data_IF_329359176792
#
_entry.id   IF_329359176792
#
_cell.length_a   1.000
_cell.length_b   1.000
_cell.length_c   1.000
_cell.angle_alpha   90.00
_cell.angle_beta   90.00
_cell.angle_gamma   90.00
#
_symmetry.space_group_name_H-M   'P 1'
#
loop_
_entity.id
_entity.type
_entity.pdbx_description
1 polymer ?
#
# COMPACT_ATOMS: atom_id res chain seq x y z
N UNK A 1 68.53 37.80 5.83
CA UNK A 1 67.21 36.81 5.22
C UNK A 1 66.13 36.49 5.24
N UNK A 2 65.24 36.86 4.59
CA UNK A 2 63.43 36.50 4.64
C UNK A 2 62.65 35.28 4.74
N UNK A 3 62.13 35.60 5.55
CA UNK A 3 61.17 33.88 5.61
C UNK A 3 60.25 33.61 4.60
N UNK A 4 59.85 32.77 4.06
CA UNK A 4 58.81 32.40 3.37
C UNK A 4 58.06 31.63 4.06
N UNK A 5 56.78 32.38 3.90
CA UNK A 5 55.58 32.10 4.46
C UNK A 5 54.79 30.87 3.57
N UNK A 6 54.48 29.83 3.60
CA UNK A 6 53.62 28.76 2.75
C UNK A 6 52.31 28.83 2.86
N UNK A 7 51.82 29.23 2.38
CA UNK A 7 49.84 29.63 1.76
C UNK A 7 49.97 28.28 1.78
N UNK A 8 49.03 27.57 2.57
CA UNK A 8 48.33 26.25 2.24
C UNK A 8 46.42 27.22 2.04
N UNK A 9 46.37 26.62 0.37
CA UNK A 9 45.75 27.34 0.01
C UNK A 9 43.85 26.16 0.21
N UNK A 10 43.37 26.59 1.17
CA UNK A 10 41.97 25.77 0.88
C UNK A 10 41.20 25.80 -0.12
N UNK A 11 41.24 24.59 -1.18
CA UNK A 11 39.96 24.39 -1.63
C UNK A 11 38.90 24.44 -1.00
N UNK A 12 37.46 24.98 -1.65
CA UNK A 12 36.62 25.10 -0.88
C UNK A 12 35.72 23.31 -0.98
N UNK A 13 35.33 22.70 -0.01
CA UNK A 13 34.57 21.54 -0.33
C UNK A 13 33.25 22.03 -1.34
N UNK A 14 32.63 21.78 -2.45
CA UNK A 14 31.45 21.95 -2.82
C UNK A 14 30.60 20.68 -1.85
N UNK A 15 29.60 21.52 -1.30
CA UNK A 15 28.11 20.49 -1.04
C UNK A 15 27.11 20.39 -1.47
N UNK A 16 27.07 19.24 -2.83
CA UNK A 16 26.23 19.16 -3.55
C UNK A 16 25.87 17.38 -3.93
N UNK A 17 25.15 17.03 -2.76
CA UNK A 17 24.29 15.82 -3.42
C UNK A 17 23.14 15.29 -2.59
N UNK A 18 22.94 15.48 -1.34
CA UNK A 18 22.29 15.04 -0.05
C UNK A 18 21.08 16.10 -0.64
N UNK A 19 20.92 17.38 -1.02
CA UNK A 19 19.67 17.82 -1.00
C UNK A 19 18.88 17.92 -1.77
N UNK A 20 19.17 17.01 -3.04
CA UNK A 20 18.13 16.49 -4.08
C UNK A 20 17.39 15.30 -3.97
N UNK A 21 18.09 14.45 -3.01
CA UNK A 21 17.10 13.19 -2.71
C UNK A 21 16.31 13.87 -1.37
N UNK A 22 16.39 14.38 -0.72
CA UNK A 22 15.80 14.51 0.17
C UNK A 22 14.67 15.58 0.49
N UNK A 23 15.18 16.30 -1.00
CA UNK A 23 13.36 17.16 -1.59
C UNK A 23 12.29 16.33 -2.66
N UNK A 24 13.06 15.15 -3.22
CA UNK A 24 12.21 14.73 -3.81
C UNK A 24 11.49 13.47 -2.63
N UNK A 25 11.53 13.29 -1.97
CA UNK A 25 11.25 12.88 -0.51
C UNK A 25 9.95 13.08 -0.18
N UNK A 26 10.66 15.16 0.33
CA UNK A 26 9.51 15.57 0.55
C UNK A 26 8.57 15.90 -0.52
N UNK A 27 8.48 16.10 -1.38
CA UNK A 27 7.74 15.95 -2.75
C UNK A 27 6.92 15.16 -2.45
N UNK A 28 7.00 13.71 -2.63
CA UNK A 28 5.76 12.94 -2.26
C UNK A 28 5.01 13.00 -1.01
N UNK A 29 5.65 13.26 -0.03
CA UNK A 29 4.80 13.73 1.04
C UNK A 29 4.49 14.51 1.15
N UNK A 30 4.81 15.71 0.73
CA UNK A 30 3.85 17.17 0.48
C UNK A 30 2.61 17.38 -0.32
N UNK A 31 2.82 16.07 -1.01
CA UNK A 31 1.41 16.32 -2.32
C UNK A 31 -0.03 15.57 -1.87
N UNK A 32 -0.55 16.79 -1.81
CA UNK A 32 -2.04 16.35 -1.68
C UNK A 32 -2.55 15.06 -2.72
N UNK A 33 -3.27 14.37 -2.55
CA UNK A 33 -3.74 13.20 -3.15
C UNK A 33 -5.53 12.97 -2.85
N UNK A 34 -5.75 12.43 -3.80
CA UNK A 34 -7.53 11.93 -3.68
C UNK A 34 -7.58 10.71 -3.33
N UNK A 35 -6.44 10.03 -3.65
CA UNK A 35 -7.05 8.36 -2.93
C UNK A 35 -5.55 8.08 -2.31
N UNK A 36 -5.49 7.68 -0.68
CA UNK A 36 -4.51 7.07 -0.18
C UNK A 36 -4.88 5.77 0.49
N UNK A 37 -4.19 4.29 -0.38
CA UNK A 37 -4.71 3.02 0.46
C UNK A 37 -3.53 2.44 0.60
N UNK A 38 -4.02 1.49 1.24
CA UNK A 38 -2.59 0.13 1.42
C UNK A 38 -2.63 -0.71 0.55
N UNK A 39 -1.70 -1.52 0.13
CA UNK A 39 -1.87 -2.63 -0.39
C UNK A 39 -1.94 -4.14 0.22
N UNK A 40 -1.56 -3.69 1.38
CA UNK A 40 -1.30 -4.86 2.21
C UNK A 40 -0.08 -4.81 2.97
N UNK A 41 0.11 -6.30 3.76
CA UNK A 41 1.62 -6.41 3.95
C UNK A 41 1.41 -6.90 5.58
N UNK A 42 0.63 -6.02 6.06
CA UNK A 42 0.16 -5.70 7.10
C UNK A 42 -0.68 -4.89 7.95
N UNK A 43 -1.83 -4.78 8.64
CA UNK A 43 -2.75 -4.33 9.45
C UNK A 43 -2.46 -2.72 9.56
N UNK A 44 -1.03 -2.97 10.03
CA UNK A 44 -0.31 -1.65 10.72
C UNK A 44 -0.95 -0.51 9.55
N UNK A 45 -0.39 -0.54 8.36
CA UNK A 45 -0.99 0.82 7.29
C UNK A 45 -1.74 1.16 7.38
N UNK A 46 -3.23 0.23 6.98
CA UNK A 46 -4.71 0.62 7.57
C UNK A 46 -5.20 1.40 8.74
N UNK A 47 -4.10 1.23 10.19
CA UNK A 47 -4.15 1.50 11.24
C UNK A 47 -3.94 2.68 10.95
N UNK A 48 -2.58 3.76 10.80
CA UNK A 48 -1.68 4.36 10.99
C UNK A 48 -2.58 5.12 9.63
N UNK A 49 -3.21 4.93 8.29
CA UNK A 49 -4.00 6.21 7.93
C UNK A 49 -5.31 6.36 8.68
N UNK A 50 -5.71 5.10 9.08
CA UNK A 50 -7.29 5.54 9.75
C UNK A 50 -6.84 6.46 11.38
N UNK A 51 -6.49 6.50 11.82
CA UNK A 51 -5.27 7.28 13.20
C UNK A 51 -5.20 8.74 12.22
N UNK A 52 -4.55 8.58 11.31
CA UNK A 52 -4.03 10.26 10.83
C UNK A 52 -5.46 11.14 10.03
N UNK A 53 -6.67 10.32 9.83
CA UNK A 53 -7.95 10.53 9.41
C UNK A 53 -7.64 10.62 7.43
N UNK A 54 -6.86 9.53 7.00
CA UNK A 54 -6.19 9.80 5.75
C UNK A 54 -7.31 8.66 5.02
N UNK A 55 -8.15 7.08 6.17
CA UNK A 55 -8.93 6.34 5.67
C UNK A 55 -10.27 6.58 6.09
N UNK A 56 -11.24 6.88 4.93
CA UNK A 56 -12.42 7.05 5.25
C UNK A 56 -12.99 5.79 4.60
N UNK A 57 -12.61 5.16 4.27
CA UNK A 57 -13.37 3.51 4.33
C UNK A 57 -12.13 2.46 3.91
N UNK A 58 -13.31 0.97 4.36
CA UNK A 58 -12.38 -0.30 4.11
C UNK A 58 -11.97 -0.32 2.71
N UNK A 59 -10.66 -0.95 2.25
CA UNK A 59 -9.80 -1.36 1.02
C UNK A 59 -9.89 -2.63 1.44
N UNK A 60 -9.82 -3.59 0.18
CA UNK A 60 -9.84 -4.96 -0.07
C UNK A 60 -8.29 -5.50 0.87
N UNK A 61 -7.29 -4.41 0.67
CA UNK A 61 -6.09 -4.74 1.70
C UNK A 61 -6.09 -4.51 2.40
N UNK A 62 -6.65 -3.64 3.05
CA UNK A 62 -6.19 -2.97 4.19
C UNK A 62 -5.83 -3.90 5.66
N UNK A 63 -5.98 -5.26 5.77
CA UNK A 63 -6.26 -6.18 6.88
C UNK A 63 -5.98 -8.01 6.22
N UNK A 64 -5.33 -7.82 4.79
CA UNK A 64 -4.70 -8.66 4.80
C UNK A 64 -3.15 -8.87 4.30
N UNK A 65 -2.56 -9.97 4.86
CA UNK A 65 -0.62 -10.31 5.23
C UNK A 65 -0.59 -10.70 4.30
N UNK A 66 0.84 -11.05 3.48
CA UNK A 66 1.43 -11.52 2.11
C UNK A 66 2.86 -11.55 2.60
N UNK A 67 3.47 -12.41 2.24
CA UNK A 67 4.58 -12.68 2.69
C UNK A 67 6.14 -12.81 1.63
N UNK A 68 5.88 -12.84 0.00
CA UNK A 68 6.40 -13.10 -0.80
C UNK A 68 5.70 -12.28 -2.21
N UNK A 69 6.18 -11.79 -3.13
CA UNK A 69 5.84 -11.16 -4.50
C UNK A 69 4.68 -12.08 -5.49
N UNK A 70 4.28 -13.18 -4.71
CA UNK A 70 2.78 -13.50 -5.43
C UNK A 70 1.51 -12.62 -5.95
N UNK A 71 1.07 -11.93 -4.55
CA UNK A 71 0.16 -11.06 -4.26
C UNK A 71 0.36 -9.79 -5.17
N UNK A 72 2.33 -9.08 -5.60
CA UNK A 72 1.85 -8.05 -6.61
C UNK A 72 1.69 -8.61 -7.78
N UNK A 73 2.14 -9.96 -8.67
CA UNK A 73 1.80 -10.48 -10.11
C UNK A 73 0.69 -10.86 -9.91
N UNK A 74 -0.08 -11.25 -8.72
CA UNK A 74 -1.71 -11.58 -9.04
C UNK A 74 -2.40 -10.08 -8.94
N UNK A 75 -2.04 -8.93 -8.82
CA UNK A 75 -2.71 -7.91 -8.56
C UNK A 75 -2.31 -7.09 -9.73
N UNK A 76 -1.49 -7.28 -10.54
CA UNK A 76 -1.08 -6.74 -11.77
C UNK A 76 -2.03 -7.47 -13.05
N UNK A 77 -2.64 -9.09 -13.04
CA UNK A 77 -3.18 -9.50 -13.33
C UNK A 77 -5.11 -8.60 -12.95
N UNK A 78 -4.91 -8.95 -11.84
CA UNK A 78 -6.68 -8.71 -10.80
C UNK A 78 -6.91 -6.83 -11.50
N UNK A 79 -6.24 -6.03 -11.58
CA UNK A 79 -6.29 -4.71 -12.05
C UNK A 79 -6.80 -4.95 -13.17
N UNK A 80 -6.62 -5.88 -14.16
CA UNK A 80 -6.78 -5.70 -15.86
C UNK A 80 -8.40 -6.34 -15.78
N UNK A 81 -8.80 -7.59 -14.84
CA UNK A 81 -9.85 -7.95 -14.87
C UNK A 81 -10.72 -7.89 -13.98
N UNK A 82 -10.79 -6.74 -13.29
CA UNK A 82 -11.55 -5.85 -12.59
C UNK A 82 -11.59 -7.49 -10.96
N UNK A 83 -10.86 -7.77 -10.91
CA UNK A 83 -10.87 -8.56 -9.46
C UNK A 83 -11.65 -9.86 -9.89
N UNK A 84 -12.14 -10.17 -10.95
CA UNK A 84 -13.17 -11.50 -11.55
C UNK A 84 -12.41 -12.60 -10.64
N UNK A 85 -11.37 -13.16 -10.50
CA UNK A 85 -11.05 -14.59 -9.89
C UNK A 85 -10.88 -13.98 -8.45
N UNK A 86 -11.23 -13.21 -7.92
CA UNK A 86 -10.91 -12.75 -6.53
C UNK A 86 -11.44 -13.76 -5.60
N UNK A 87 -10.77 -14.21 -4.68
CA UNK A 87 -10.76 -14.92 -3.56
C UNK A 87 -12.02 -16.48 -3.88
N UNK A 88 -11.65 -16.74 -4.73
CA UNK A 88 -12.17 -18.30 -4.96
C UNK A 88 -11.98 -19.27 -3.85
N UNK A 89 -13.07 -19.94 -3.70
CA UNK A 89 -13.14 -21.27 -2.52
C UNK A 89 -12.36 -22.10 -3.07
N UNK A 90 -12.01 -22.63 -3.97
CA UNK A 90 -10.98 -23.57 -4.61
C UNK A 90 -9.32 -22.92 -4.10
N UNK A 91 -9.21 -22.09 -4.14
CA UNK A 91 -7.64 -21.13 -3.59
C UNK A 91 -7.83 -21.29 -2.40
N UNK A 92 -8.79 -21.22 -1.72
CA UNK A 92 -8.57 -20.87 -0.17
C UNK A 92 -8.06 -22.47 0.57
N UNK A 93 -6.61 -22.35 0.81
CA UNK A 93 -5.98 -23.22 2.04
C UNK A 93 -6.25 -22.90 3.34
N UNK A 94 -6.46 -24.06 4.72
CA UNK A 94 -6.31 -22.95 5.49
C UNK A 94 -4.44 -23.13 5.88
N UNK A 95 -4.58 -22.17 6.97
CA UNK A 95 -2.66 -22.30 7.26
C UNK A 95 -2.57 -23.47 8.13
N UNK A 96 -1.67 -24.10 8.60
CA UNK A 96 -1.23 -25.04 9.78
C UNK A 96 -0.82 -24.47 11.15
N UNK A 97 -0.74 -24.98 11.92
CA UNK A 97 -1.04 -24.50 13.35
C UNK A 97 0.79 -23.74 13.35
N UNK A 98 1.71 -24.34 12.52
CA UNK A 98 2.62 -23.68 12.40
C UNK A 98 2.88 -22.46 11.65
N UNK A 99 1.95 -22.62 10.30
CA UNK A 99 1.89 -21.09 9.62
C UNK A 99 1.63 -19.93 10.47
N UNK A 100 0.82 -20.35 11.47
CA UNK A 100 -0.29 -19.23 12.54
C UNK A 100 0.12 -19.07 13.47
N UNK A 101 1.56 -19.46 13.83
CA UNK A 101 2.37 -19.22 15.06
C UNK A 101 0.86 -19.58 16.24
N UNK A 102 1.47 -18.53 17.23
CA UNK A 102 0.35 -18.49 18.35
C UNK A 102 -1.12 -18.13 18.18
N UNK A 103 -1.23 -17.78 17.24
CA UNK A 103 -3.25 -17.56 16.91
C UNK A 103 -3.75 -18.90 17.26
N UNK A 104 -5.06 -18.52 17.77
CA UNK A 104 -6.63 -19.22 18.00
C UNK A 104 -7.19 -19.42 16.96
N UNK A 105 -7.07 -18.04 16.18
CA UNK A 105 -8.03 -18.06 15.04
C UNK A 105 -8.01 -19.25 14.38
N UNK A 106 -8.68 -19.13 13.23
CA UNK A 106 -9.12 -19.81 11.99
C UNK A 106 -8.49 -18.80 10.58
N UNK A 107 -7.22 -19.42 9.98
CA UNK A 107 -6.44 -18.57 9.24
C UNK A 107 -6.40 -18.73 7.49
N UNK A 108 -6.75 -18.52 7.05
CA UNK A 108 -6.65 -18.71 5.41
C UNK A 108 -5.32 -17.80 4.42
N UNK A 109 -4.69 -18.67 3.42
CA UNK A 109 -3.99 -18.67 2.46
C UNK A 109 -5.00 -18.40 0.58
N UNK A 110 -5.38 -17.53 0.33
CA UNK A 110 -5.41 -17.16 -0.98
C UNK A 110 -4.32 -17.94 -2.06
N UNK A 111 -4.24 -19.32 -2.38
CA UNK A 111 -3.31 -19.55 -2.85
C UNK A 111 -2.59 -18.85 -4.25
N UNK A 112 -4.12 -18.21 -4.78
CA UNK A 112 -3.90 -17.76 -6.53
C UNK A 112 -3.50 -16.41 -5.89
N UNK A 113 -3.48 -15.31 -5.16
CA UNK A 113 -3.66 -13.93 -5.11
C UNK A 113 -2.22 -14.40 -3.95
N UNK A 114 -1.92 -14.66 -3.17
CA UNK A 114 -0.66 -15.28 -2.17
C UNK A 114 -0.84 -14.60 -1.12
N UNK A 115 -2.08 -13.96 -0.34
CA UNK A 115 -2.84 -13.26 0.66
C UNK A 115 -3.01 -14.52 1.76
N UNK A 116 -2.87 -13.77 2.84
CA UNK A 116 -3.52 -14.68 4.07
C UNK A 116 -4.54 -13.65 4.52
N UNK A 117 -5.63 -14.45 4.99
CA UNK A 117 -6.74 -13.63 5.39
C UNK A 117 -6.71 -14.27 7.34
N UNK A 118 -6.55 -13.51 7.95
CA UNK A 118 -5.76 -13.42 9.44
C UNK A 118 -7.15 -13.20 10.19
N UNK A 119 -8.15 -12.73 9.72
CA UNK A 119 -9.18 -11.79 10.44
C UNK A 119 -10.72 -11.75 10.57
N UNK A 120 -10.65 -13.00 8.74
CA UNK A 120 -11.82 -13.37 8.14
C UNK A 120 -12.54 -13.75 8.37
N UNK A 121 -12.24 -15.33 8.91
CA UNK A 121 -12.60 -16.81 9.01
C UNK A 121 -12.25 -16.69 10.80
N UNK A 122 -13.71 -17.78 10.95
CA UNK A 122 -13.34 -18.53 12.63
C UNK A 122 -13.96 -19.68 12.55
N UNK A 123 -14.06 -20.48 11.38
CA UNK A 123 -14.08 -21.81 11.61
C UNK A 123 -13.01 -22.64 10.46
N UNK A 124 -12.80 -23.95 10.98
CA UNK A 124 -12.04 -24.91 10.10
C UNK A 124 -12.85 -24.96 8.72
N UNK A 125 -11.98 -25.43 7.45
CA UNK A 125 -12.32 -25.36 6.04
C UNK A 125 -13.86 -25.74 5.91
N UNK A 126 -13.98 -27.12 6.80
CA UNK A 126 -14.93 -27.78 6.55
C UNK A 126 -16.23 -27.59 6.45
N UNK A 127 -16.17 -26.89 7.66
CA UNK A 127 -17.34 -25.81 8.15
C UNK A 127 -17.22 -23.89 7.96
N UNK A 128 -16.75 -23.77 6.93
CA UNK A 128 -16.56 -22.41 6.58
C UNK A 128 -17.97 -21.95 6.21
N UNK A 129 -18.91 -21.80 6.63
CA UNK A 129 -20.47 -21.17 6.69
C UNK A 129 -20.25 -20.07 5.88
N UNK A 130 -19.11 -19.29 7.26
CA UNK A 130 -19.19 -17.44 6.36
C UNK A 130 -18.53 -16.89 5.15
N UNK A 131 -17.81 -17.92 4.31
CA UNK A 131 -17.57 -17.62 3.61
C UNK A 131 -17.91 -16.86 2.08
N UNK A 132 -19.19 -17.10 2.25
CA UNK A 132 -19.82 -16.29 0.92
C UNK A 132 -20.07 -14.84 1.78
N UNK A 133 -20.51 -14.55 2.62
CA UNK A 133 -20.61 -13.07 3.44
C UNK A 133 -19.27 -12.64 3.46
N UNK A 134 -18.27 -13.26 4.06
CA UNK A 134 -16.89 -12.51 3.04
C UNK A 134 -16.32 -11.94 2.40
N UNK A 135 -16.40 -12.79 1.12
CA UNK A 135 -16.58 -13.06 -0.19
C UNK A 135 -17.45 -11.92 -0.92
N UNK A 136 -18.72 -11.61 -0.25
CA UNK A 136 -19.13 -10.35 -0.80
C UNK A 136 -18.59 -9.11 0.35
N UNK A 137 -18.24 -9.49 1.46
CA UNK A 137 -17.63 -8.20 1.91
C UNK A 137 -16.23 -7.56 0.85
N UNK A 138 -15.81 -8.63 0.50
CA UNK A 138 -14.10 -8.12 -0.32
C UNK A 138 -14.76 -7.72 -1.80
N UNK A 139 -16.08 -8.09 -2.32
CA UNK A 139 -16.38 -7.98 -3.55
C UNK A 139 -17.04 -6.46 -3.49
N UNK A 140 -17.76 -5.93 -2.04
CA UNK A 140 -18.32 -4.59 -1.72
C UNK A 140 -17.14 -3.92 -1.57
N UNK A 141 -15.67 -4.02 -1.13
CA UNK A 141 -14.46 -3.47 -0.53
C UNK A 141 -13.84 -3.19 -2.27
N UNK A 142 -13.86 -3.65 -3.04
CA UNK A 142 -12.74 -3.91 -4.13
C UNK A 142 -13.49 -2.60 -5.18
N UNK A 143 -15.09 -2.84 -5.24
CA UNK A 143 -16.03 -2.17 -6.06
C UNK A 143 -15.63 -0.55 -5.98
N UNK A 144 -16.19 -0.49 -4.23
CA UNK A 144 -15.67 1.10 -3.46
C UNK A 144 -13.95 1.61 -3.99
N UNK A 145 -12.92 0.54 -4.39
CA UNK A 145 -11.81 0.85 -4.45
C UNK A 145 -11.56 1.13 -6.14
N UNK A 146 -12.08 0.31 -7.30
CA UNK A 146 -11.85 0.53 -8.17
C UNK A 146 -13.13 1.96 -8.78
N UNK A 147 -13.94 1.84 -8.32
CA UNK A 147 -14.57 3.51 -8.12
C UNK A 147 -13.99 4.83 -7.74
N UNK A 148 -13.26 4.85 -6.68
CA UNK A 148 -12.23 5.61 -6.17
C UNK A 148 -11.16 5.52 -7.15
N UNK A 149 -10.39 4.73 -7.67
CA UNK A 149 -9.39 5.00 -8.40
C UNK A 149 -9.74 5.49 -10.01
N UNK A 150 -11.08 5.60 -10.47
CA UNK A 150 -11.51 6.02 -11.63
C UNK A 150 -12.04 7.32 -11.37
N UNK A 151 -12.09 8.02 -10.39
CA UNK A 151 -12.28 9.33 -10.43
C UNK A 151 -10.64 10.11 -9.40
N UNK A 152 -10.17 9.73 -8.80
CA UNK A 152 -9.15 9.78 -8.32
C UNK A 152 -7.89 10.24 -9.45
N UNK A 153 -7.24 11.66 -9.34
CA UNK A 153 -5.89 11.98 -10.17
C UNK A 153 -4.82 11.61 -9.98
N UNK A 154 -4.85 11.90 -8.18
CA UNK A 154 -3.54 11.98 -7.59
C UNK A 154 -3.52 10.61 -6.74
N UNK A 155 -2.90 9.26 -6.38
CA UNK A 155 -3.00 8.35 -5.37
C UNK A 155 -1.90 8.00 -5.22
N UNK A 156 -1.71 7.72 -4.02
CA UNK A 156 -0.57 7.19 -3.23
C UNK A 156 -1.18 6.07 -2.79
N UNK A 157 -0.46 4.85 -2.41
CA UNK A 157 -0.10 3.39 -2.48
C UNK A 157 0.80 3.08 -1.61
N UNK A 158 0.54 2.82 -0.20
CA UNK A 158 1.60 2.64 0.56
C UNK A 158 1.21 0.93 1.12
N UNK A 159 2.80 0.32 0.60
CA UNK A 159 2.97 -0.89 1.00
C UNK A 159 4.01 -1.21 1.85
N UNK A 160 3.97 -2.12 3.63
CA UNK A 160 4.66 -2.31 4.30
C UNK A 160 4.87 -4.15 4.03
N UNK A 161 6.44 -4.53 3.73
CA UNK A 161 6.73 -5.47 3.21
C UNK A 161 7.81 -6.06 4.52
N UNK A 162 7.52 -7.65 4.35
CA UNK A 162 8.44 -8.42 5.59
C UNK A 162 9.46 -9.25 4.61
N UNK A 163 9.26 -8.87 3.84
CA UNK A 163 10.25 -9.55 2.39
C UNK A 163 11.25 -8.20 1.46
N UNK A 164 11.92 -8.92 0.64
CA UNK A 164 12.51 -7.75 -0.75
C UNK A 164 12.01 -7.89 -1.94
N UNK A 165 11.43 -6.91 -1.54
CA UNK A 165 10.11 -7.02 -2.60
C UNK A 165 10.71 -6.21 -4.14
N UNK A 166 10.71 -6.61 -5.03
CA UNK A 166 11.09 -6.81 -6.54
C UNK A 166 9.76 -5.30 -7.15
N UNK A 167 11.01 -4.25 -6.90
CA UNK A 167 10.02 -3.01 -7.37
C UNK A 167 9.71 -2.97 -8.75
N UNK A 168 10.48 -3.79 -9.59
CA UNK A 168 10.00 -4.24 -11.16
C UNK A 168 8.52 -4.52 -11.22
N UNK A 169 7.87 -4.91 -10.38
CA UNK A 169 6.56 -5.77 -10.24
C UNK A 169 5.44 -4.14 -9.68
N UNK A 170 6.19 -3.84 -8.64
CA UNK A 170 5.11 -2.21 -8.13
C UNK A 170 5.19 -0.89 -9.20
N UNK A 171 6.06 -1.12 -10.42
CA UNK A 171 6.27 -0.72 -11.68
C UNK A 171 5.88 -0.76 -12.61
N UNK A 172 5.37 -2.07 -12.79
CA UNK A 172 4.15 -2.52 -13.48
C UNK A 172 3.14 -2.28 -12.88
N UNK A 173 2.47 -2.54 -11.84
CA UNK A 173 0.91 -2.23 -11.10
C UNK A 173 0.98 -1.02 -11.78
N UNK A 174 1.88 -0.59 -11.15
CA UNK A 174 1.19 1.63 -11.72
C UNK A 174 1.15 1.60 -12.85
N UNK A 175 2.15 0.86 -13.92
CA UNK A 175 1.81 1.36 -15.53
C UNK A 175 -0.24 0.74 -15.31
N UNK A 176 0.04 -0.52 -15.20
CA UNK A 176 -1.40 -0.93 -15.13
C UNK A 176 -2.88 -0.17 -14.52
N UNK A 177 -2.53 0.34 -13.47
CA UNK A 177 -3.47 1.18 -13.34
C UNK A 177 -3.78 1.96 -13.94
N UNK A 178 -2.69 2.89 -14.22
CA UNK A 178 -2.53 4.46 -15.08
C UNK A 178 -3.25 4.10 -16.28
N UNK A 179 -3.13 2.90 -17.03
CA UNK A 179 -3.24 2.81 -18.52
C UNK A 179 -4.61 2.20 -18.52
N UNK A 180 -5.32 1.56 -17.64
CA UNK A 180 -6.66 1.46 -17.12
C UNK A 180 -7.39 2.56 -16.98
N UNK A 181 -6.74 3.97 -16.30
CA UNK A 181 -7.60 5.28 -15.88
C UNK A 181 -6.36 6.03 -16.04
N UNK A 182 -6.90 6.50 -17.31
CA UNK A 182 -5.65 7.64 -18.30
C UNK A 182 -5.63 9.14 -17.58
N UNK A 183 -6.32 9.43 -16.49
CA UNK A 183 -5.77 10.46 -15.91
C UNK A 183 -5.52 10.27 -14.79
N UNK A 184 -5.35 9.21 -14.02
CA UNK A 184 -4.43 8.93 -12.62
C UNK A 184 -3.05 8.91 -12.71
N UNK A 185 -2.60 9.37 -11.93
CA UNK A 185 -1.49 9.25 -11.58
C UNK A 185 -0.93 8.38 -10.21
N UNK A 186 -0.31 7.10 -9.94
CA UNK A 186 0.32 6.40 -9.03
C UNK A 186 1.72 6.87 -8.45
N UNK A 187 1.59 7.12 -7.15
CA UNK A 187 2.79 7.11 -6.31
C UNK A 187 2.74 6.21 -5.11
N UNK A 188 4.11 5.65 -4.99
CA UNK A 188 4.34 4.72 -3.76
C UNK A 188 4.99 5.35 -2.92
N UNK A 189 4.66 4.38 -2.05
CA UNK A 189 5.50 4.55 -0.16
C UNK A 189 5.88 2.84 -0.03
N UNK A 190 6.56 2.46 -0.36
CA UNK A 190 7.47 0.83 0.40
C UNK A 190 7.97 1.12 1.50
N UNK A 191 7.23 0.67 2.64
CA UNK A 191 8.45 0.85 3.93
C UNK A 191 8.54 -1.36 4.19
N UNK A 192 10.08 -1.13 4.13
CA UNK A 192 10.51 -2.56 4.20
C UNK A 192 11.42 -3.38 5.17
N UNK A 193 10.59 -3.72 5.76
CA UNK A 193 11.10 -4.68 7.32
C UNK A 193 11.92 -5.89 7.37
N UNK A 194 12.61 -5.70 6.13
CA UNK A 194 14.06 -6.71 5.78
C UNK A 194 15.53 -6.78 5.93
N UNK A 195 15.38 -4.94 5.92
CA UNK A 195 17.13 -4.30 5.61
C UNK A 195 18.16 -4.70 6.78
N UNK A 196 18.98 -4.55 6.14
CA UNK A 196 20.34 -4.43 7.39
C UNK A 196 20.51 -3.49 7.87
N UNK A 197 20.18 -2.47 7.20
CA UNK A 197 20.47 -0.66 7.72
C UNK A 197 19.40 0.31 7.34
N UNK A 198 19.25 1.06 8.06
CA UNK A 198 18.32 2.08 8.17
C UNK A 198 18.18 3.07 6.70
N UNK A 199 17.66 2.92 5.76
CA UNK A 199 17.82 4.36 4.61
C UNK A 199 16.66 4.61 3.61
N UNK A 200 16.17 5.44 3.40
CA UNK A 200 15.80 6.57 2.50
C UNK A 200 16.27 5.96 1.38
N UNK A 201 15.06 5.69 0.31
CA UNK A 201 15.96 6.03 -1.59
C UNK A 201 14.29 6.27 -2.31
N UNK A 202 14.52 7.39 -2.85
CA UNK A 202 13.22 7.93 -3.66
C UNK A 202 13.86 8.55 -4.94
N UNK A 203 12.64 7.97 -5.45
CA UNK A 203 12.69 7.96 -7.31
C UNK A 203 11.08 8.87 -7.36
N UNK A 204 10.98 9.75 -8.55
CA UNK A 204 9.99 10.11 -8.88
C UNK A 204 8.76 9.60 -8.61
N UNK A 205 8.06 8.50 -8.89
CA UNK A 205 6.80 7.63 -8.33
C UNK A 205 6.79 6.57 -6.84
N UNK A 206 8.10 6.47 -6.54
CA UNK A 206 8.28 5.82 -5.46
C UNK A 206 9.36 6.64 -3.97
N UNK A 207 9.21 6.10 -3.13
CA UNK A 207 9.85 6.09 -1.90
C UNK A 207 9.81 4.94 -1.00
N UNK A 208 11.19 4.58 -0.92
CA UNK A 208 11.70 3.29 -0.17
C UNK A 208 12.11 3.61 1.35
N UNK A 209 11.45 3.33 2.02
CA UNK A 209 11.81 3.04 3.89
C UNK A 209 12.57 1.92 3.93
N UNK A 210 13.99 1.39 4.01
CA UNK A 210 14.74 0.09 4.42
C UNK A 210 14.46 0.18 5.48
N UNK A 211 13.96 -0.99 6.41
CA UNK A 211 14.23 -0.89 7.54
C UNK A 211 14.32 -1.87 8.53
N UNK A 212 15.45 -2.06 9.83
CA UNK A 212 16.00 -2.72 10.19
C UNK A 212 14.99 -4.06 10.74
N UNK A 213 15.54 -5.16 10.41
CA UNK A 213 14.13 -6.48 10.89
C UNK A 213 14.02 -6.19 12.53
N UNK A 214 14.82 -5.76 13.17
CA UNK A 214 14.92 -5.77 14.99
C UNK A 214 13.76 -4.94 15.23
N UNK A 215 13.10 -3.99 14.69
CA UNK A 215 12.17 -3.42 15.10
C UNK A 215 10.70 -4.30 15.01
N UNK A 216 10.28 -4.62 16.28
CA UNK A 216 9.05 -5.58 16.46
C UNK A 216 8.04 -4.63 15.98
N UNK A 217 7.35 -3.88 15.21
CA UNK A 217 6.67 -3.44 15.31
C UNK A 217 5.35 -3.42 15.09
N UNK A 218 5.09 -4.61 16.73
CA UNK A 218 3.70 -4.64 17.29
C UNK A 218 2.98 -3.88 18.04
N UNK A 219 3.82 -2.79 18.37
CA UNK A 219 2.89 -2.02 19.78
C UNK A 219 1.99 -0.83 18.11
N UNK A 220 1.05 -1.64 18.29
CA UNK A 220 -0.07 -1.01 17.01
C UNK A 220 -0.79 -0.07 17.96
N UNK A 221 -0.51 0.49 19.26
CA UNK A 221 -0.92 1.90 19.82
C UNK A 221 -0.52 3.08 19.37
N UNK A 222 1.09 2.97 19.52
CA UNK A 222 1.72 3.68 19.09
C UNK A 222 2.18 3.89 17.74
N UNK A 223 2.55 5.40 17.13
CA UNK A 223 2.88 5.91 15.87
C UNK A 223 4.56 5.50 16.16
N UNK A 224 5.13 4.10 15.84
CA UNK A 224 6.74 4.12 15.37
C UNK A 224 7.08 5.23 14.24
N UNK A 225 8.66 5.34 14.69
CA UNK A 225 9.15 6.81 14.04
C UNK A 225 9.13 6.33 12.79
N UNK A 226 9.18 4.97 12.11
CA UNK A 226 8.74 5.07 10.64
C UNK A 226 7.18 4.92 9.91
N UNK A 227 6.64 5.58 10.97
CA UNK A 227 5.15 5.80 10.69
C UNK A 227 4.94 7.02 10.33
N UNK A 228 6.03 8.30 11.03
CA UNK A 228 5.78 9.67 11.08
C UNK A 228 5.57 10.52 10.10
N UNK A 229 6.13 9.92 8.78
CA UNK A 229 6.07 10.73 7.47
C UNK A 229 3.95 10.69 7.32
N UNK A 230 3.76 9.69 7.91
CA UNK A 230 2.19 9.54 7.34
C UNK A 230 0.99 10.58 8.35
N UNK A 231 1.56 11.82 9.27
CA UNK A 231 1.05 12.76 9.66
C UNK A 231 1.33 14.07 8.65
N UNK A 232 2.14 13.81 7.82
CA UNK A 232 2.24 14.71 6.47
C UNK A 232 1.32 14.59 5.37
N UNK A 233 0.97 13.67 5.21
CA UNK A 233 0.16 13.41 3.97
C UNK A 233 -1.03 13.92 3.91
N UNK A 234 -1.37 14.26 2.98
CA UNK A 234 -2.61 14.99 2.71
C UNK A 234 -3.58 14.78 2.06
N UNK A 235 -5.29 14.63 1.97
CA UNK A 235 -6.28 14.74 1.07
C UNK A 235 -6.76 15.36 0.48
N UNK A 236 -7.19 15.27 -0.85
CA UNK A 236 -7.58 16.44 -1.41
C UNK A 236 -9.38 16.55 -0.79
N UNK A 237 -10.00 16.96 -0.16
CA UNK A 237 -10.92 17.32 1.39
C UNK A 237 -12.28 18.12 0.42
N UNK A 238 -12.40 17.69 -0.81
CA UNK A 238 -13.58 18.47 -1.21
C UNK A 238 -14.58 18.20 -1.92
N UNK A 239 -14.29 17.64 -3.51
CA UNK A 239 -15.27 17.26 -4.42
C UNK A 239 -15.14 16.17 -5.10
N UNK A 240 -14.59 15.36 -4.61
CA UNK A 240 -14.33 13.77 -4.91
C UNK A 240 -15.62 13.42 -4.87
N UNK A 241 -15.81 13.71 -3.26
CA UNK A 241 -17.08 12.90 -2.97
C UNK A 241 -18.32 13.18 -3.61
N UNK A 242 -18.48 14.48 -3.97
CA UNK A 242 -19.22 14.98 -4.34
C UNK A 242 -19.93 14.50 -6.06
N UNK A 243 -18.80 14.40 -6.55
CA UNK A 243 -18.53 13.89 -7.87
C UNK A 243 -18.75 12.19 -8.01
N UNK A 244 -18.23 11.62 -7.18
CA UNK A 244 -19.02 10.36 -7.58
C UNK A 244 -20.89 9.97 -6.85
N UNK A 245 -20.82 10.59 -6.17
CA UNK A 245 -22.46 10.26 -5.82
C UNK A 245 -23.28 10.98 -7.17
N UNK A 246 -22.81 11.81 -8.20
CA UNK A 246 -23.18 12.38 -9.39
C UNK A 246 -23.14 11.54 -10.64
N UNK A 247 -21.91 11.05 -10.50
CA UNK A 247 -21.70 9.35 -11.59
C UNK A 247 -22.54 8.36 -11.29
N UNK A 248 -22.52 7.89 -9.84
CA UNK A 248 -23.16 7.00 -9.71
C UNK A 248 -24.79 7.50 -9.33
N UNK A 249 -25.39 8.23 -9.44
CA UNK A 249 -26.72 8.73 -10.01
C UNK A 249 -27.14 8.55 -11.59
N UNK A 250 -25.99 8.98 -12.51
CA UNK A 250 -25.96 8.60 -13.45
C UNK A 250 -25.74 7.63 -14.57
N UNK A 251 -24.99 6.99 -13.98
CA UNK A 251 -24.60 5.87 -14.39
C UNK A 251 -25.72 4.32 -14.22
N UNK A 252 -26.85 4.82 -12.92
CA UNK A 252 -28.19 4.28 -12.47
C UNK A 252 -29.41 4.70 -13.36
N UNK A 253 -28.97 5.82 -13.87
CA UNK A 253 -30.62 6.38 -15.25
C UNK A 253 -29.52 5.89 -16.74
N UNK A 254 -28.75 5.56 -16.85
CA UNK A 254 -28.18 5.15 -17.62
C UNK A 254 -28.45 3.68 -18.42
N UNK A 255 -27.93 2.68 -17.55
CA UNK A 255 -28.04 1.33 -16.96
C UNK A 255 -29.13 0.93 -16.72
N UNK A 256 -30.14 1.29 -16.29
CA UNK A 256 -31.45 1.05 -16.39
C UNK A 256 -31.55 0.01 -15.45
N UNK A 257 -31.14 -0.53 -14.22
CA UNK A 257 -31.43 -1.46 -13.62
C UNK A 257 -31.33 -2.33 -14.15
N UNK A 258 -30.42 -3.57 -14.25
CA UNK A 258 -29.97 -5.28 -13.71
C UNK A 258 -29.74 -5.69 -11.99
#
# INVERSE_FOLDING_TARGET
MPNSAFRHGHSPQTPRQTSSKNQQALEIIMEKYDLIFSLGGSCATAKQLKMNGLRNASYPFDWLFCLNDRHLKYLIKAFQTDFHDWLLYENLRELTAEERGDSKCFQYCDEASGYNFIHDFHKPKEDITEYTEVKDKYKRRISRLLEKISISKNILIIFDARYDVDISLLKELKKVIENKYKRTHVKFILLQFCAKESKCVTKKWITIYYIPRNHTVLDYNSTPDEWKFVSNLKLNNSDVLKKGIFTKLLVRIITGFI
#
